data_IF_297020138533
#
_entry.id   IF_297020138533
#
_cell.length_a   1.000
_cell.length_b   1.000
_cell.length_c   1.000
_cell.angle_alpha   90.00
_cell.angle_beta   90.00
_cell.angle_gamma   90.00
#
_symmetry.space_group_name_H-M   'P 1'
#
loop_
_entity.id
_entity.type
_entity.pdbx_description
1 polymer ?
#
# COMPACT_ATOMS: atom_id res chain seq x y z
N UNK A 1 7.11 -20.31 11.90
CA UNK A 1 7.68 -19.53 10.99
C UNK A 1 7.55 -20.93 9.68
N UNK A 2 6.50 -20.52 8.87
CA UNK A 2 6.52 -21.75 7.24
C UNK A 2 7.15 -21.22 6.34
N UNK A 3 8.13 -22.29 5.35
CA UNK A 3 8.26 -22.07 3.95
C UNK A 3 9.92 -20.81 4.03
N UNK A 4 10.21 -21.44 3.74
CA UNK A 4 12.28 -20.04 3.25
C UNK A 4 11.49 -19.06 3.08
N UNK A 5 11.67 -17.84 3.99
CA UNK A 5 11.87 -16.52 4.04
C UNK A 5 12.47 -16.15 2.66
N UNK A 6 12.00 -15.46 2.06
CA UNK A 6 12.38 -15.16 0.45
C UNK A 6 11.53 -13.06 0.48
N UNK A 7 12.55 -12.44 -0.20
CA UNK A 7 12.70 -11.10 -0.49
C UNK A 7 11.74 -10.75 -1.56
N UNK A 8 11.60 -11.92 -2.98
CA UNK A 8 11.11 -12.02 -3.87
C UNK A 8 9.53 -12.44 -3.85
N UNK A 9 9.62 -13.56 -2.47
CA UNK A 9 7.87 -14.01 -2.11
C UNK A 9 7.02 -12.62 -1.79
N UNK A 10 7.79 -11.95 -0.64
CA UNK A 10 7.65 -10.87 0.20
C UNK A 10 6.62 -10.06 -1.23
N UNK A 11 7.79 -9.78 -2.20
CA UNK A 11 7.54 -8.38 -3.54
C UNK A 11 6.02 -9.00 -4.03
N UNK A 12 6.00 -10.78 -4.76
CA UNK A 12 5.50 -10.77 -5.24
C UNK A 12 3.34 -10.88 -4.55
N UNK A 13 3.85 -11.08 -3.04
CA UNK A 13 2.70 -11.27 -2.43
C UNK A 13 2.24 -9.92 -2.25
N UNK A 14 3.26 -8.85 -2.01
CA UNK A 14 2.52 -7.26 -1.78
C UNK A 14 1.98 -7.05 -3.15
N UNK A 15 2.69 -7.16 -4.36
CA UNK A 15 2.66 -6.94 -5.43
C UNK A 15 1.02 -7.56 -6.05
N UNK A 16 0.29 -8.83 -5.57
CA UNK A 16 -0.71 -9.38 -5.82
C UNK A 16 -1.84 -8.80 -4.90
N UNK A 17 -1.60 -8.48 -3.53
CA UNK A 17 -2.77 -7.94 -2.95
C UNK A 17 -3.01 -6.61 -3.03
N UNK A 18 -2.02 -5.79 -3.33
CA UNK A 18 -1.87 -4.37 -4.00
C UNK A 18 -2.82 -4.24 -5.85
N UNK A 19 -2.29 -5.25 -5.86
CA UNK A 19 -3.21 -5.03 -7.39
C UNK A 19 -4.90 -5.51 -7.08
N UNK A 20 -4.76 -6.51 -6.16
CA UNK A 20 -6.69 -7.27 -5.90
C UNK A 20 -7.43 -5.99 -5.27
N UNK A 21 -6.31 -4.95 -4.32
CA UNK A 21 -7.02 -3.04 -4.33
C UNK A 21 -7.14 -2.57 -5.38
N UNK A 22 -6.35 -2.79 -6.30
CA UNK A 22 -6.09 -1.58 -7.40
C UNK A 22 -7.22 -1.84 -8.25
N UNK A 23 -7.57 -3.52 -8.42
CA UNK A 23 -8.74 -3.69 -8.80
C UNK A 23 -10.09 -3.46 -8.98
N UNK A 24 -10.19 -3.50 -7.39
CA UNK A 24 -11.62 -2.69 -6.69
C UNK A 24 -11.87 -1.30 -6.50
N UNK A 25 -10.31 -0.63 -6.89
CA UNK A 25 -10.81 0.68 -7.02
C UNK A 25 -10.71 0.99 -8.70
N UNK A 26 -10.30 0.18 -9.52
CA UNK A 26 -10.30 0.72 -11.36
C UNK A 26 -12.05 -0.07 -11.34
N UNK A 27 -12.57 -0.93 -10.42
CA UNK A 27 -14.60 -1.25 -10.89
C UNK A 27 -15.31 -0.30 -10.17
N UNK A 28 -14.36 0.24 -8.81
CA UNK A 28 -15.49 1.21 -8.23
C UNK A 28 -15.20 3.02 -8.82
N UNK A 29 -14.25 3.07 -8.97
CA UNK A 29 -14.26 4.46 -9.64
C UNK A 29 -15.25 4.92 -9.69
N UNK A 30 -15.50 4.36 -11.59
CA UNK A 30 -17.29 4.85 -12.31
C UNK A 30 -18.02 5.22 -11.55
N UNK A 31 -18.72 4.40 -10.29
CA UNK A 31 -19.68 4.42 -9.59
C UNK A 31 -19.77 5.57 -8.95
N UNK A 32 -18.33 6.28 -8.92
CA UNK A 32 -18.10 7.61 -7.53
C UNK A 32 -17.92 9.02 -8.07
N UNK A 33 -17.56 8.35 -9.60
CA UNK A 33 -16.81 10.16 -10.59
C UNK A 33 -17.07 9.38 -12.14
N UNK A 34 -18.47 9.42 -12.47
CA UNK A 34 -18.99 9.10 -13.95
C UNK A 34 -17.99 9.06 -15.35
N UNK A 35 -17.65 10.65 -15.02
CA UNK A 35 -16.43 10.71 -16.60
C UNK A 35 -15.50 10.80 -15.62
N UNK A 36 -14.65 9.71 -15.23
CA UNK A 36 -13.47 9.10 -14.15
C UNK A 36 -13.24 8.76 -15.89
N UNK A 37 -12.03 9.11 -16.62
CA UNK A 37 -11.22 8.53 -17.86
C UNK A 37 -10.08 7.37 -16.97
N UNK A 38 -10.07 6.02 -18.58
CA UNK A 38 -9.07 5.16 -18.32
C UNK A 38 -8.21 5.32 -17.61
N UNK A 39 -6.90 6.70 -17.78
CA UNK A 39 -6.21 7.11 -17.40
C UNK A 39 -6.19 6.81 -16.01
N UNK A 40 -6.88 7.37 -15.22
CA UNK A 40 -6.90 7.65 -13.96
C UNK A 40 -7.17 6.21 -13.38
N UNK A 41 -8.03 5.49 -13.66
CA UNK A 41 -8.13 3.68 -13.03
C UNK A 41 -7.53 3.04 -13.21
N UNK A 42 -6.72 3.18 -14.94
CA UNK A 42 -5.02 2.11 -14.76
C UNK A 42 -4.34 2.81 -13.55
N UNK A 43 -4.04 4.03 -13.77
CA UNK A 43 -3.43 5.09 -12.59
C UNK A 43 -3.02 4.06 -10.99
N UNK A 44 -4.75 4.03 -10.96
CA UNK A 44 -5.15 3.81 -9.42
C UNK A 44 -4.69 2.45 -9.33
N UNK A 45 -5.14 1.23 -9.94
CA UNK A 45 -4.47 -0.20 -10.21
C UNK A 45 -2.88 -0.18 -10.38
N UNK A 46 -2.29 0.69 -10.76
CA UNK A 46 -0.81 0.41 -10.64
C UNK A 46 -0.41 1.06 -9.62
N UNK A 47 -1.00 2.13 -8.57
CA UNK A 47 -0.61 2.71 -7.52
C UNK A 47 -0.67 1.80 -6.92
N UNK A 48 -1.71 1.24 -6.42
CA UNK A 48 -1.85 -0.10 -5.38
C UNK A 48 -1.03 -0.88 -5.43
N UNK A 49 -0.74 -1.28 -6.94
CA UNK A 49 0.59 -2.82 -7.16
C UNK A 49 1.59 -1.95 -6.71
N UNK A 50 1.95 -1.02 -6.72
CA UNK A 50 3.60 -0.11 -6.41
C UNK A 50 3.50 -0.07 -5.01
N UNK A 51 2.42 0.70 -4.54
CA UNK A 51 2.24 0.19 -3.09
C UNK A 51 2.78 -0.84 -2.29
N UNK A 52 1.91 -2.18 -2.94
CA UNK A 52 2.03 -3.33 -2.84
C UNK A 52 3.99 -3.87 -2.33
N UNK A 53 4.18 -3.50 -3.71
CA UNK A 53 5.82 -4.01 -4.15
C UNK A 53 6.85 -3.26 -2.75
N UNK A 54 6.26 -1.82 -2.56
CA UNK A 54 6.99 -0.75 -1.87
C UNK A 54 7.44 -1.41 -0.42
N UNK A 55 5.76 -1.95 0.07
CA UNK A 55 5.82 -2.61 1.61
C UNK A 55 6.45 -4.31 1.29
N UNK A 56 6.58 -4.54 -0.02
CA UNK A 56 7.08 -5.94 0.42
C UNK A 56 8.49 -5.89 0.50
N UNK A 57 9.38 -4.90 -0.60
CA UNK A 57 10.71 -4.88 -0.65
C UNK A 57 11.13 -4.23 0.68
N UNK A 58 10.21 -2.59 1.18
CA UNK A 58 10.89 -2.09 2.89
C UNK A 58 10.61 -2.97 3.63
N UNK A 59 9.65 -3.71 3.80
CA UNK A 59 8.69 -4.26 4.98
C UNK A 59 10.07 -4.97 5.33
N UNK A 60 10.69 -5.45 4.92
CA UNK A 60 11.76 -6.49 5.26
C UNK A 60 12.60 -5.74 6.42
N UNK A 61 13.06 -4.30 6.56
CA UNK A 61 13.41 -3.63 7.57
C UNK A 61 13.00 -3.49 8.93
N UNK A 62 13.40 -4.50 9.85
CA UNK A 62 13.46 -4.55 11.28
C UNK A 62 13.65 -3.57 12.13
N UNK A 63 14.38 -2.54 11.91
CA UNK A 63 15.29 -2.13 12.65
C UNK A 63 15.75 -0.59 12.32
N UNK A 64 15.24 0.37 12.87
CA UNK A 64 15.47 1.88 12.12
C UNK A 64 16.99 2.29 12.38
N UNK A 65 17.38 2.31 11.24
CA UNK A 65 19.03 2.59 11.40
C UNK A 65 19.42 3.94 12.49
N UNK A 66 18.75 5.19 12.26
CA UNK A 66 19.31 6.61 12.88
C UNK A 66 18.92 6.20 14.62
N UNK A 67 17.45 5.63 14.80
CA UNK A 67 16.68 6.33 15.92
C UNK A 67 16.77 4.91 16.63
N UNK A 68 17.38 3.99 16.17
CA UNK A 68 17.68 2.48 16.52
C UNK A 68 16.61 1.86 17.51
N UNK A 69 15.39 1.91 17.03
CA UNK A 69 14.48 1.18 17.83
C UNK A 69 13.74 0.19 16.57
N UNK A 70 13.41 -0.91 17.31
CA UNK A 70 12.75 -1.74 16.30
C UNK A 70 11.51 -1.46 15.66
N UNK A 71 10.94 -2.04 14.48
CA UNK A 71 10.18 -1.18 13.40
C UNK A 71 9.72 -2.87 13.57
N UNK A 72 8.05 -2.70 14.17
CA UNK A 72 7.18 -4.19 14.09
C UNK A 72 6.63 -4.09 12.68
N UNK A 73 6.50 -5.40 12.49
CA UNK A 73 5.68 -4.95 10.60
C UNK A 73 4.48 -4.48 10.58
N UNK A 74 3.89 -4.05 11.99
CA UNK A 74 2.13 -3.40 12.29
C UNK A 74 2.46 -2.12 12.41
N UNK A 75 3.63 -1.51 11.77
CA UNK A 75 3.94 -0.33 12.43
C UNK A 75 4.73 0.71 10.85
N UNK A 76 5.58 -0.19 10.63
CA UNK A 76 5.93 -0.02 9.40
C UNK A 76 5.33 0.01 7.90
N UNK A 77 4.84 -1.32 7.55
CA UNK A 77 4.06 -1.17 6.33
C UNK A 77 3.06 -0.44 6.50
N UNK A 78 2.16 -0.23 7.81
CA UNK A 78 0.98 1.10 7.23
C UNK A 78 1.60 2.41 7.22
N UNK A 79 3.07 2.68 7.93
CA UNK A 79 3.75 4.19 7.61
C UNK A 79 3.77 3.89 6.40
N UNK A 80 4.57 3.01 5.23
CA UNK A 80 4.94 3.46 4.08
C UNK A 80 3.19 3.29 3.29
N UNK A 81 2.32 2.81 3.27
CA UNK A 81 1.41 2.69 2.68
C UNK A 81 0.27 4.44 3.16
N UNK A 82 0.35 4.78 4.13
CA UNK A 82 -0.13 6.28 4.21
C UNK A 82 0.72 7.32 3.68
N UNK A 83 1.99 7.01 3.74
CA UNK A 83 3.02 7.96 3.40
C UNK A 83 2.77 7.60 1.66
N UNK A 84 2.55 7.19 1.37
CA UNK A 84 2.30 6.86 -0.40
C UNK A 84 1.17 7.77 -0.68
N UNK A 85 -0.42 7.16 0.00
CA UNK A 85 -1.36 7.48 -0.25
C UNK A 85 -1.58 9.27 -0.09
N UNK A 86 -0.35 9.81 0.96
CA UNK A 86 -0.35 10.98 1.39
C UNK A 86 0.23 11.66 0.07
N UNK A 87 0.94 11.23 -0.69
CA UNK A 87 1.65 11.53 -2.15
C UNK A 87 0.93 11.56 -2.83
N UNK A 88 -0.27 10.48 -3.04
CA UNK A 88 -0.97 10.47 -4.32
C UNK A 88 -2.11 11.72 -4.23
N UNK A 89 -2.41 11.74 -2.78
CA UNK A 89 -3.42 13.05 -2.58
C UNK A 89 -3.02 14.39 -3.13
N UNK A 90 -1.57 14.74 -3.40
CA UNK A 90 -1.28 15.75 -3.81
C UNK A 90 -1.20 15.47 -5.08
N UNK A 91 -1.35 14.40 -5.97
CA UNK A 91 -1.09 14.60 -7.06
C UNK A 91 -2.84 14.50 -7.96
N UNK A 92 -3.39 14.18 -7.19
CA UNK A 92 -5.20 13.68 -7.57
C UNK A 92 -5.86 14.69 -6.49
N UNK A 93 -5.72 15.88 -5.64
CA UNK A 93 -6.63 16.04 -4.09
C UNK A 93 -7.91 16.58 -5.11
N UNK A 94 -7.83 17.26 -6.15
CA UNK A 94 -9.90 17.62 -6.74
C UNK A 94 -10.52 16.44 -7.47
N UNK A 95 -9.56 15.59 -7.94
CA UNK A 95 -10.63 13.95 -8.41
C UNK A 95 -10.85 13.87 -7.03
N UNK A 96 -9.94 13.64 -5.93
CA UNK A 96 -10.50 12.35 -4.68
C UNK A 96 -11.45 13.07 -3.70
N UNK A 97 -11.04 14.93 -3.62
CA UNK A 97 -12.33 15.42 -3.38
C UNK A 97 -13.38 15.32 -4.12
N UNK A 98 -13.55 15.61 -5.28
CA UNK A 98 -14.96 15.23 -6.08
C UNK A 98 -15.50 13.55 -5.49
N UNK A 99 -14.87 13.20 -5.86
CA UNK A 99 -15.26 11.49 -4.96
C UNK A 99 -16.08 11.47 -3.85
N UNK A 100 -14.85 12.55 -2.61
CA UNK A 100 -15.42 12.10 -1.15
C UNK A 100 -16.47 12.99 -1.10
N UNK A 101 -16.80 14.33 -1.76
CA UNK A 101 -18.49 14.82 -2.34
C UNK A 101 -19.78 14.36 -2.51
N UNK A 102 -19.50 13.39 -4.19
CA UNK A 102 -20.14 11.96 -4.26
C UNK A 102 -20.38 11.12 -3.21
N UNK A 103 -19.67 10.97 -2.27
CA UNK A 103 -19.82 9.83 -1.22
C UNK A 103 -20.60 10.13 -0.21
N UNK A 104 -20.18 11.23 0.22
CA UNK A 104 -20.15 11.93 1.46
C UNK A 104 -20.99 12.93 2.04
N UNK A 105 -21.67 13.69 0.45
CA UNK A 105 -21.79 15.02 0.51
C UNK A 105 -21.31 16.30 0.87
N UNK A 106 -21.87 17.75 0.93
CA UNK A 106 -20.67 18.36 0.82
C UNK A 106 -20.90 18.75 2.35
N UNK A 107 -19.74 19.92 2.49
CA UNK A 107 -20.15 20.33 4.15
C UNK A 107 -19.70 19.73 5.13
N UNK A 108 -19.25 18.50 5.00
CA UNK A 108 -18.70 17.25 6.14
C UNK A 108 -17.23 17.41 6.36
N UNK A 109 -16.85 16.85 7.77
CA UNK A 109 -15.31 16.59 7.80
C UNK A 109 -15.10 15.23 6.96
N UNK A 110 -15.98 14.43 6.47
CA UNK A 110 -15.50 13.55 5.59
C UNK A 110 -15.48 13.93 4.34
N UNK A 111 -15.32 14.45 3.98
CA UNK A 111 -15.41 15.42 2.40
C UNK A 111 -13.79 15.51 1.80
N UNK A 112 -13.05 15.60 3.57
CA UNK A 112 -11.52 15.80 2.97
C UNK A 112 -10.76 14.10 2.28
N UNK A 113 -10.10 14.36 1.21
CA UNK A 113 -9.40 13.71 0.94
C UNK A 113 -8.20 13.45 1.79
N UNK A 114 -7.93 13.61 2.63
CA UNK A 114 -6.93 13.33 3.58
C UNK A 114 -7.31 12.03 4.28
N UNK A 115 -8.70 11.51 4.24
CA UNK A 115 -9.10 9.80 4.39
C UNK A 115 -8.68 8.87 3.84
N UNK A 116 -7.77 9.18 2.27
CA UNK A 116 -7.09 8.30 1.85
C UNK A 116 -5.60 7.74 2.09
N UNK A 117 -4.98 8.53 3.24
CA UNK A 117 -3.94 7.94 3.81
C UNK A 117 -4.30 7.12 5.03
N UNK A 118 -5.26 7.37 5.24
CA UNK A 118 -5.88 6.39 6.64
C UNK A 118 -5.89 4.97 5.63
N UNK A 119 -6.47 5.18 4.71
CA UNK A 119 -7.00 4.44 4.06
C UNK A 119 -5.69 2.85 3.30
N UNK A 120 -4.51 4.17 2.61
CA UNK A 120 -3.38 3.69 2.57
C UNK A 120 -2.63 2.92 3.98
N UNK A 121 -3.04 3.60 5.22
CA UNK A 121 -2.40 2.93 6.23
C UNK A 121 -2.81 1.62 6.30
N UNK A 122 -4.12 1.61 6.30
CA UNK A 122 -5.43 0.14 6.46
C UNK A 122 -4.86 -1.39 5.43
N UNK A 123 -4.47 -0.60 4.09
CA UNK A 123 -4.33 -1.66 2.94
C UNK A 123 -3.01 -2.04 3.38
N UNK A 124 -1.56 -1.01 3.42
CA UNK A 124 -0.36 -1.14 4.34
C UNK A 124 -0.47 -2.50 5.48
N UNK A 125 -1.37 -2.26 6.53
CA UNK A 125 -1.62 -3.06 7.64
C UNK A 125 -1.85 -4.42 7.13
N UNK A 126 -2.73 -4.71 6.26
CA UNK A 126 -2.89 -5.99 5.48
C UNK A 126 -2.11 -6.44 4.73
N UNK A 127 -1.01 -5.58 3.57
CA UNK A 127 -0.45 -6.07 2.85
C UNK A 127 1.01 -6.98 3.69
N UNK A 128 0.86 -5.50 4.78
CA UNK A 128 2.32 -6.31 6.01
C UNK A 128 1.91 -7.11 6.45
N UNK A 129 0.88 -7.61 6.72
CA UNK A 129 0.74 -8.84 7.89
C UNK A 129 0.72 -10.18 6.85
N UNK A 130 0.22 -10.03 5.48
CA UNK A 130 0.24 -11.01 4.70
C UNK A 130 1.73 -11.51 4.42
N UNK A 131 2.36 -9.90 3.99
CA UNK A 131 3.72 -10.63 3.21
C UNK A 131 5.03 -10.85 4.64
N UNK A 132 4.70 -10.37 5.73
CA UNK A 132 5.32 -10.86 7.03
C UNK A 132 4.84 -12.66 7.22
N UNK A 133 3.66 -12.77 7.06
CA UNK A 133 3.17 -14.13 7.36
C UNK A 133 3.62 -15.26 6.57
N UNK A 134 3.73 -14.90 5.42
CA UNK A 134 4.81 -16.12 4.53
C UNK A 134 6.04 -15.56 3.70
N UNK A 135 6.17 -14.33 3.59
CA UNK A 135 7.52 -14.29 3.24
C UNK A 135 8.57 -14.38 4.11
N UNK A 136 8.45 -14.11 5.37
CA UNK A 136 9.58 -13.66 6.37
C UNK A 136 9.65 -12.32 7.06
N UNK A 137 10.65 -11.93 7.61
CA UNK A 137 11.03 -10.48 8.14
C UNK A 137 12.66 -10.30 8.23
N UNK A 138 13.26 -9.31 7.89
CA UNK A 138 15.00 -9.59 8.64
C UNK A 138 15.36 -9.95 7.35
N UNK A 139 17.12 -10.20 8.14
CA UNK A 139 18.25 -10.24 7.13
C UNK A 139 18.25 -11.85 6.46
N UNK A 140 17.81 -12.79 7.12
CA UNK A 140 17.34 -14.21 6.84
C UNK A 140 16.03 -13.74 4.65
N UNK A 141 15.43 -13.48 5.48
CA UNK A 141 14.77 -12.83 3.85
C UNK A 141 15.86 -12.38 2.44
N UNK A 142 16.76 -11.73 3.11
CA UNK A 142 17.01 -10.97 1.39
C UNK A 142 18.45 -12.33 1.20
N UNK A 143 19.12 -12.58 2.48
CA UNK A 143 20.16 -14.18 2.41
C UNK A 143 19.81 -15.22 1.51
N UNK A 144 18.36 -15.47 1.86
CA UNK A 144 17.85 -16.54 1.23
C UNK A 144 17.68 -16.66 -0.15
N UNK A 145 17.91 -15.14 -0.56
CA UNK A 145 17.85 -14.79 -2.18
C UNK A 145 19.44 -15.09 -2.87
N UNK A 146 20.14 -15.02 -2.62
CA UNK A 146 21.55 -14.98 -2.57
C UNK A 146 21.80 -16.33 -3.22
N UNK A 147 23.08 -15.82 -4.15
CA UNK A 147 23.52 -17.61 -4.04
C UNK A 147 24.57 -18.23 -3.06
N UNK A 148 24.28 -19.42 -2.83
CA UNK A 148 25.23 -20.14 -2.40
C UNK A 148 27.05 -19.78 -2.18
N UNK A 149 27.67 -19.61 -0.81
CA UNK A 149 28.73 -18.95 -0.65
C UNK A 149 29.51 -20.52 -0.90
#
# INVERSE_FOLDING_TARGET
MFGNPSLITRIAIGKSIGFLFGLIGLITLPYFLPDVGWMLRLGILFWYTTVGAMIGVFGVFTWHPIVKLPMPWWFRAPWIGAWMNFVLIFFAFDRFKAMMITMFGEGGMLQSPFWFVLEGAIIGLVIGYVATRFGGEGAETVLADQPPQ
#
